data_IF_932760908963
#
_entry.id   IF_932760908963
#
_cell.length_a   1.000
_cell.length_b   1.000
_cell.length_c   1.000
_cell.angle_alpha   90.00
_cell.angle_beta   90.00
_cell.angle_gamma   90.00
#
_symmetry.space_group_name_H-M   'P 1'
#
loop_
_entity.id
_entity.type
_entity.pdbx_description
1 polymer ?
#
# COMPACT_ATOMS: atom_id res chain seq x y z
N UNK A 1 -11.02 19.60 -20.77
CA UNK A 1 -10.38 20.88 -20.21
C UNK A 1 -9.47 20.47 -19.09
N UNK A 2 -8.08 20.56 -20.02
CA UNK A 2 -6.92 19.90 -19.12
C UNK A 2 -6.32 20.83 -18.30
N UNK A 3 -6.44 20.57 -17.09
CA UNK A 3 -6.22 21.24 -16.12
C UNK A 3 -4.89 20.89 -15.61
N UNK A 4 -4.07 22.38 -16.23
CA UNK A 4 -2.17 22.19 -15.67
C UNK A 4 -2.07 21.57 -14.64
N UNK A 5 -1.83 20.42 -14.10
CA UNK A 5 -1.65 19.72 -13.01
C UNK A 5 -0.03 20.25 -12.82
N UNK A 6 0.42 20.89 -13.15
CA UNK A 6 2.51 21.50 -12.90
C UNK A 6 2.01 22.73 -11.75
N UNK A 7 1.03 23.00 -11.73
CA UNK A 7 0.69 24.54 -10.78
C UNK A 7 -0.22 24.09 -9.84
N UNK A 8 -0.69 22.79 -9.52
CA UNK A 8 -1.33 22.31 -8.44
C UNK A 8 -0.92 22.68 -7.01
N UNK A 9 -1.17 24.64 -6.80
CA UNK A 9 -0.72 25.15 -6.02
C UNK A 9 -1.77 24.30 -4.76
N UNK A 10 -1.43 23.62 -3.67
CA UNK A 10 -2.07 22.87 -2.70
C UNK A 10 -2.88 24.28 -2.00
N UNK A 11 -3.79 23.77 -2.11
CA UNK A 11 -5.06 24.28 -1.44
C UNK A 11 -4.95 25.03 -0.60
N UNK A 12 -4.90 26.55 -0.74
CA UNK A 12 -4.43 27.79 0.42
C UNK A 12 -5.73 27.83 1.37
N UNK A 13 -5.07 26.95 3.01
CA UNK A 13 -5.97 26.84 3.67
C UNK A 13 -6.05 28.25 4.49
N UNK A 14 -7.42 28.59 4.93
CA UNK A 14 -7.54 29.99 5.69
C UNK A 14 -7.72 29.23 7.10
N UNK A 15 -7.25 28.18 7.49
CA UNK A 15 -7.15 27.71 8.70
C UNK A 15 -6.18 26.39 8.81
N UNK A 16 -5.52 26.25 9.72
CA UNK A 16 -5.22 24.88 10.33
C UNK A 16 -5.62 23.43 10.00
N UNK A 17 -4.98 22.24 10.08
CA UNK A 17 -5.67 21.36 9.74
C UNK A 17 -5.56 20.93 11.31
N UNK A 18 -6.89 20.26 11.43
CA UNK A 18 -6.97 19.92 12.40
C UNK A 18 -7.77 18.10 12.53
N UNK A 19 -7.71 17.60 13.82
CA UNK A 19 -8.37 16.42 14.04
C UNK A 19 -7.76 15.22 12.91
N UNK A 20 -9.11 14.54 12.47
CA UNK A 20 -8.77 13.75 11.16
C UNK A 20 -8.18 13.99 10.03
N UNK A 21 -8.11 15.78 9.58
CA UNK A 21 -7.93 16.23 8.61
C UNK A 21 -5.97 15.99 8.29
N UNK A 22 -5.34 15.77 9.50
CA UNK A 22 -4.18 15.74 10.08
C UNK A 22 -3.35 14.60 8.53
N UNK A 23 -4.36 13.95 8.81
CA UNK A 23 -3.78 12.17 8.08
C UNK A 23 -3.95 12.36 6.48
N UNK A 24 -4.18 13.51 5.94
CA UNK A 24 -4.06 13.13 4.30
C UNK A 24 -4.00 14.80 3.95
N UNK A 25 -3.41 15.69 4.94
CA UNK A 25 -2.55 16.50 4.42
C UNK A 25 -1.19 16.62 3.50
N UNK A 26 -0.91 17.23 2.07
CA UNK A 26 0.42 16.96 1.52
C UNK A 26 1.66 16.85 2.78
N UNK A 27 1.72 17.63 3.54
CA UNK A 27 2.41 17.88 4.23
C UNK A 27 3.29 16.67 4.84
N UNK A 28 2.03 15.00 5.56
CA UNK A 28 2.40 13.96 5.92
C UNK A 28 3.34 13.27 5.20
N UNK A 29 3.33 13.94 3.48
CA UNK A 29 3.90 13.33 2.50
C UNK A 29 5.70 13.18 3.24
N UNK A 30 5.94 14.22 3.63
CA UNK A 30 7.61 14.50 4.22
C UNK A 30 8.10 13.85 5.30
N UNK A 31 6.87 13.29 6.03
CA UNK A 31 7.28 13.10 7.15
C UNK A 31 7.20 10.89 7.19
N UNK A 32 6.37 10.96 6.32
CA UNK A 32 6.42 9.41 5.62
C UNK A 32 7.53 8.78 4.92
N UNK A 33 8.53 9.88 3.79
CA UNK A 33 9.83 9.88 2.94
C UNK A 33 10.79 9.61 4.35
N UNK A 34 10.36 10.77 4.92
CA UNK A 34 11.99 10.47 5.57
C UNK A 34 11.73 9.19 6.70
N UNK A 35 10.80 8.52 7.32
CA UNK A 35 10.63 7.28 7.64
C UNK A 35 11.32 6.37 7.09
N UNK A 36 11.21 6.68 5.37
CA UNK A 36 11.23 5.63 4.36
C UNK A 36 12.71 5.66 3.83
N UNK A 37 13.28 6.69 4.24
CA UNK A 37 14.98 6.89 3.99
C UNK A 37 15.97 6.73 4.89
N UNK A 38 15.47 6.76 6.21
CA UNK A 38 16.24 6.74 7.22
C UNK A 38 16.00 5.54 7.99
N UNK A 39 14.91 5.04 8.33
CA UNK A 39 14.68 3.49 8.78
C UNK A 39 15.04 2.69 7.95
N UNK A 40 15.88 1.48 9.12
CA UNK A 40 16.39 0.49 8.75
C UNK A 40 15.55 -1.02 9.43
N UNK A 41 14.25 -0.42 9.96
CA UNK A 41 12.89 -1.06 10.77
C UNK A 41 11.87 -1.68 9.56
N UNK A 42 11.73 -2.88 8.87
CA UNK A 42 10.74 -3.46 7.96
C UNK A 42 9.56 -3.20 8.22
N UNK A 43 9.10 -3.24 9.37
CA UNK A 43 7.77 -2.97 9.84
C UNK A 43 7.50 -1.31 9.95
N UNK A 44 8.76 -1.03 9.88
CA UNK A 44 8.61 1.03 9.79
C UNK A 44 8.71 1.23 8.31
N UNK A 45 9.05 0.93 7.72
CA UNK A 45 9.25 0.80 5.66
C UNK A 45 8.01 0.58 5.09
N UNK A 46 7.53 -0.73 5.75
CA UNK A 46 6.04 -1.20 5.46
C UNK A 46 5.02 -0.26 5.44
N UNK A 47 5.14 0.13 6.88
CA UNK A 47 4.06 0.84 7.24
C UNK A 47 3.89 2.62 6.76
N UNK A 48 4.69 3.13 6.59
CA UNK A 48 5.48 4.13 5.78
C UNK A 48 4.88 3.88 4.43
N UNK A 49 5.60 3.03 3.82
CA UNK A 49 4.90 2.98 2.18
C UNK A 49 3.53 2.53 2.33
N UNK A 50 2.85 1.88 3.19
CA UNK A 50 1.33 1.57 3.24
C UNK A 50 0.42 3.09 3.57
N UNK A 51 1.06 3.59 4.20
CA UNK A 51 0.55 4.76 4.44
C UNK A 51 0.21 5.42 3.28
N UNK A 52 1.55 5.90 2.76
CA UNK A 52 1.96 6.42 1.18
C UNK A 52 0.71 5.58 0.00
N UNK A 53 0.48 4.24 0.52
CA UNK A 53 -0.30 3.58 -0.70
C UNK A 53 -1.86 4.10 -0.55
N UNK A 54 -2.29 3.91 0.75
CA UNK A 54 -3.55 4.85 1.04
C UNK A 54 -3.85 6.14 1.01
N UNK A 55 -3.19 6.95 1.13
CA UNK A 55 -3.24 8.18 1.03
C UNK A 55 -3.50 8.56 -0.40
N UNK A 56 -2.38 8.05 -1.50
CA UNK A 56 -2.44 8.11 -2.67
C UNK A 56 -3.65 7.34 -3.48
N UNK A 57 -4.72 6.27 -3.18
CA UNK A 57 -5.40 5.71 -3.24
C UNK A 57 -6.97 6.25 -3.84
N UNK A 58 -7.33 6.38 -4.82
CA UNK A 58 -8.78 6.75 -5.54
C UNK A 58 -8.49 7.78 -6.23
N UNK A 59 -9.71 8.84 -6.59
CA UNK A 59 -9.47 9.59 -7.51
C UNK A 59 -10.37 10.91 -7.27
N UNK A 60 -10.10 11.18 -5.63
CA UNK A 60 -10.32 12.14 -4.63
C UNK A 60 -9.01 13.62 -4.72
N UNK A 61 -9.99 14.40 -4.35
CA UNK A 61 -8.66 16.04 -4.70
C UNK A 61 -7.46 15.44 -3.91
N UNK A 62 -7.43 15.00 -2.53
CA UNK A 62 -6.10 14.84 -1.96
C UNK A 62 -5.14 13.71 -2.13
N UNK A 63 -5.83 12.46 -2.70
CA UNK A 63 -4.77 11.94 -2.86
C UNK A 63 -4.15 12.24 -4.47
N UNK A 64 -4.75 13.23 -5.15
CA UNK A 64 -4.26 13.69 -6.63
C UNK A 64 -3.23 15.06 -6.26
N UNK A 65 -3.33 15.84 -4.80
CA UNK A 65 -2.47 16.44 -4.50
C UNK A 65 -1.54 15.38 -3.81
N UNK A 66 -1.04 14.48 -3.04
CA UNK A 66 -0.78 13.44 -2.59
C UNK A 66 0.58 13.22 -3.58
N UNK A 67 0.22 12.33 -4.51
CA UNK A 67 0.58 11.87 -5.85
C UNK A 67 1.90 13.27 -6.62
N UNK A 68 0.94 14.37 -6.00
CA UNK A 68 1.84 15.13 -6.60
C UNK A 68 3.18 15.85 -5.62
N UNK A 69 2.76 15.14 -4.55
CA UNK A 69 3.62 16.24 -3.90
C UNK A 69 4.71 15.22 -3.44
N UNK A 70 4.92 13.77 -3.76
CA UNK A 70 5.20 12.57 -3.67
C UNK A 70 6.26 13.15 -4.98
N UNK A 71 5.86 12.85 -5.57
CA UNK A 71 6.85 13.56 -6.95
C UNK A 71 7.71 15.09 -6.77
N UNK A 72 7.16 15.74 -6.16
CA UNK A 72 7.47 17.35 -5.91
C UNK A 72 8.73 17.11 -4.59
N UNK A 73 8.50 16.38 -3.77
CA UNK A 73 9.18 16.06 -2.67
C UNK A 73 10.43 14.66 -3.05
N UNK A 74 11.05 14.44 -4.25
CA UNK A 74 11.61 13.23 -4.40
C UNK A 74 11.64 11.86 -4.27
N UNK A 75 10.21 11.49 -3.40
CA UNK A 75 9.69 10.02 -3.37
C UNK A 75 9.34 9.13 -4.34
N UNK A 76 9.33 9.65 -5.18
CA UNK A 76 9.49 8.44 -6.16
C UNK A 76 11.12 7.69 -6.64
N UNK A 77 11.92 8.17 -6.59
CA UNK A 77 13.00 7.21 -6.52
C UNK A 77 13.21 6.86 -5.23
N UNK A 78 13.21 7.04 -3.88
CA UNK A 78 13.45 6.19 -2.70
C UNK A 78 12.30 4.87 -2.82
N UNK A 79 11.06 4.83 -3.60
CA UNK A 79 9.94 3.77 -3.45
C UNK A 79 10.38 3.18 -4.14
N UNK A 80 11.32 3.19 -5.64
CA UNK A 80 11.78 2.90 -6.66
C UNK A 80 13.42 1.57 -5.91
N UNK A 81 13.85 2.62 -4.54
CA UNK A 81 14.84 2.35 -4.15
C UNK A 81 14.66 0.99 -3.77
N UNK A 82 13.62 0.74 -2.65
CA UNK A 82 12.94 0.26 -1.88
C UNK A 82 12.17 -1.24 -2.29
N UNK A 83 12.30 -1.27 -3.90
CA UNK A 83 12.08 -2.29 -4.64
C UNK A 83 12.88 -2.95 -4.79
N UNK A 84 14.07 -2.88 -4.58
CA UNK A 84 15.57 -3.66 -4.16
C UNK A 84 15.92 -4.07 -2.95
N UNK A 85 14.28 -3.93 -1.35
CA UNK A 85 14.77 -4.81 -0.40
C UNK A 85 14.32 -6.35 -0.54
N UNK A 86 14.94 -6.93 0.20
CA UNK A 86 14.72 -8.82 0.64
C UNK A 86 13.78 -8.85 1.31
N UNK A 87 12.89 -8.00 2.03
CA UNK A 87 11.76 -8.04 2.81
C UNK A 87 10.34 -7.87 1.86
N UNK A 88 9.82 -9.38 2.01
CA UNK A 88 8.83 -9.16 0.34
C UNK A 88 7.28 -8.36 0.64
N UNK A 89 6.79 -8.18 1.99
CA UNK A 89 6.32 -7.37 2.59
C UNK A 89 6.49 -5.77 2.02
N UNK A 90 7.76 -5.11 2.12
CA UNK A 90 8.32 -3.90 1.53
C UNK A 90 8.20 -3.88 0.42
N UNK A 91 8.11 -4.47 -0.28
CA UNK A 91 8.76 -4.94 -1.51
C UNK A 91 6.83 -4.97 -2.63
N UNK A 92 6.36 -5.49 -1.37
CA UNK A 92 4.53 -5.57 -2.15
C UNK A 92 3.79 -4.15 -1.78
N UNK A 93 3.90 -3.23 -0.16
CA UNK A 93 3.43 -1.88 0.03
C UNK A 93 3.91 -0.56 -1.11
N UNK A 94 5.31 -1.48 -0.93
CA UNK A 94 6.11 -0.46 -2.51
C UNK A 94 5.72 -0.22 -3.57
N UNK A 95 4.98 -1.81 -4.26
CA UNK A 95 4.91 -1.65 -5.60
C UNK A 95 3.29 -1.43 -5.37
N UNK A 96 2.49 -1.39 -4.32
CA UNK A 96 1.28 -0.82 -4.31
C UNK A 96 1.03 0.58 -4.75
N UNK A 97 2.40 1.28 -3.73
CA UNK A 97 2.35 2.43 -3.38
C UNK A 97 2.32 3.41 -5.22
N UNK A 98 3.41 2.42 -5.49
CA UNK A 98 3.77 3.14 -7.17
C UNK A 98 3.28 2.88 -7.63
N UNK A 99 2.07 1.82 -7.86
CA UNK A 99 0.76 1.61 -8.68
C UNK A 99 -0.41 2.81 -8.66
N UNK A 100 -0.31 3.16 -7.54
CA UNK A 100 -1.77 4.13 -7.07
C UNK A 100 -0.73 5.59 -7.35
N UNK A 101 0.35 5.83 -7.34
CA UNK A 101 1.21 7.34 -7.86
C UNK A 101 1.32 7.60 -9.20
N UNK A 102 0.87 6.05 -9.89
CA UNK A 102 0.97 6.11 -11.56
C UNK A 102 -0.40 6.74 -11.82
N UNK A 103 -1.26 6.73 -11.28
CA UNK A 103 -3.03 7.04 -11.38
C UNK A 103 -2.77 8.61 -11.95
N UNK A 104 -1.50 9.46 -11.32
CA UNK A 104 -1.29 10.39 -12.11
C UNK A 104 -0.03 10.83 -13.44
N UNK A 105 -0.76 10.79 -14.32
CA UNK A 105 0.32 10.79 -15.47
C UNK A 105 1.68 11.26 -15.77
N UNK A 106 1.81 12.01 -14.64
CA UNK A 106 3.60 12.86 -14.59
C UNK A 106 4.41 11.61 -14.01
N UNK A 107 3.41 11.14 -12.85
CA UNK A 107 4.59 9.93 -12.10
C UNK A 107 4.17 8.89 -13.15
N UNK A 108 3.34 8.45 -13.71
CA UNK A 108 3.18 7.37 -14.62
C UNK A 108 4.63 7.28 -15.54
N UNK A 109 4.81 8.42 -16.00
CA UNK A 109 5.91 8.75 -17.32
C UNK A 109 6.98 8.66 -16.63
N UNK A 110 7.57 9.14 -15.42
CA UNK A 110 8.40 9.48 -14.41
C UNK A 110 8.94 7.91 -14.32
N UNK A 111 7.87 7.42 -13.37
CA UNK A 111 8.46 5.74 -12.68
C UNK A 111 8.48 5.20 -13.84
N UNK A 112 7.70 5.19 -15.27
CA UNK A 112 8.00 3.99 -16.43
C UNK A 112 9.54 3.88 -17.05
N UNK A 113 9.86 5.61 -16.78
CA UNK A 113 11.39 5.53 -17.58
C UNK A 113 12.41 5.46 -16.11
N UNK A 114 12.46 5.53 -15.49
CA UNK A 114 13.53 4.48 -14.65
C UNK A 114 12.81 3.74 -13.20
N UNK A 115 11.98 3.01 -13.22
CA UNK A 115 11.16 2.03 -12.21
C UNK A 115 11.19 0.70 -12.42
N UNK A 116 11.35 0.93 -14.51
CA UNK A 116 10.82 -0.10 -15.30
C UNK A 116 11.45 -1.50 -14.98
N UNK A 117 12.88 -1.47 -14.88
CA UNK A 117 14.64 -2.36 -14.96
C UNK A 117 14.01 -3.28 -13.20
N UNK A 118 13.95 -2.26 -12.49
CA UNK A 118 13.45 -2.73 -10.67
C UNK A 118 12.19 -3.81 -11.04
N UNK A 119 11.02 -3.37 -11.41
CA UNK A 119 9.95 -4.15 -11.52
C UNK A 119 10.13 -5.04 -12.19
N UNK A 120 10.54 -5.35 -13.46
CA UNK A 120 11.18 -6.49 -14.48
C UNK A 120 12.26 -7.34 -13.17
N UNK A 121 12.60 -6.79 -12.63
CA UNK A 121 14.31 -7.31 -11.30
C UNK A 121 13.61 -8.48 -11.04
N UNK A 122 12.42 -7.77 -10.23
CA UNK A 122 11.59 -8.71 -8.99
C UNK A 122 10.69 -9.66 -10.07
N UNK A 123 10.14 -9.37 -11.00
CA UNK A 123 9.22 -10.54 -11.97
C UNK A 123 10.51 -11.71 -11.96
N UNK A 124 11.50 -11.69 -12.62
CA UNK A 124 12.73 -12.67 -12.26
C UNK A 124 13.05 -13.28 -11.20
N UNK A 125 13.39 -12.65 -10.12
CA UNK A 125 13.30 -12.87 -8.94
C UNK A 125 12.22 -13.78 -8.63
N UNK A 126 10.70 -13.80 -9.30
CA UNK A 126 10.42 -14.46 -8.48
C UNK A 126 9.98 -16.40 -9.60
N UNK A 127 11.08 -16.35 -10.85
CA UNK A 127 11.28 -17.09 -11.38
C UNK A 127 12.32 -18.22 -10.50
N UNK A 128 13.48 -17.29 -9.77
CA UNK A 128 14.60 -18.18 -10.05
C UNK A 128 14.58 -19.45 -8.43
N UNK A 129 14.96 -20.68 -9.19
CA UNK A 129 14.65 -21.47 -8.11
C UNK A 129 15.25 -21.62 -6.92
N UNK A 130 14.07 -21.77 -6.20
CA UNK A 130 14.27 -21.97 -4.47
C UNK A 130 15.66 -21.61 -3.76
N UNK A 131 16.00 -20.56 -4.09
CA UNK A 131 16.95 -19.49 -2.62
C UNK A 131 15.91 -19.41 -1.38
N UNK A 132 16.16 -19.83 -0.23
CA UNK A 132 15.39 -19.49 0.91
C UNK A 132 15.07 -17.62 1.03
N UNK A 133 16.07 -17.09 0.59
CA UNK A 133 16.36 -15.41 0.79
C UNK A 133 15.67 -14.56 0.30
N UNK A 134 14.85 -15.12 -1.36
CA UNK A 134 15.40 -13.89 -2.38
C UNK A 134 13.56 -14.32 -2.80
N UNK A 135 12.76 -15.18 -2.54
CA UNK A 135 11.31 -16.05 -2.92
C UNK A 135 10.29 -14.74 -2.73
N UNK A 136 9.80 -13.65 -3.46
CA UNK A 136 8.59 -13.33 -3.46
C UNK A 136 7.49 -13.84 -3.08
N UNK A 137 6.60 -13.45 -2.00
CA UNK A 137 5.06 -14.61 -2.02
C UNK A 137 4.20 -13.97 -3.43
N UNK A 138 3.45 -14.47 -3.77
CA UNK A 138 2.52 -14.64 -4.75
C UNK A 138 1.82 -13.39 -4.70
N UNK A 139 1.31 -12.87 -4.00
CA UNK A 139 0.61 -11.62 -3.54
C UNK A 139 1.70 -10.37 -4.04
N UNK A 140 2.62 -10.47 -3.74
CA UNK A 140 3.80 -9.55 -4.05
C UNK A 140 4.10 -9.48 -5.46
N UNK A 141 4.19 -10.65 -6.35
CA UNK A 141 4.23 -10.93 -7.33
C UNK A 141 3.13 -10.02 -8.22
N UNK A 142 2.33 -10.68 -7.67
CA UNK A 142 0.85 -9.79 -8.48
C UNK A 142 0.40 -8.67 -8.62
N UNK A 143 1.24 -8.43 -7.29
CA UNK A 143 1.39 -6.80 -6.76
C UNK A 143 2.46 -5.91 -7.79
N UNK A 144 3.16 -6.73 -7.99
CA UNK A 144 4.66 -5.86 -9.13
C UNK A 144 3.72 -6.38 -10.34
N UNK A 145 3.48 -7.04 -10.60
CA UNK A 145 2.67 -7.44 -12.30
C UNK A 145 1.52 -6.41 -12.70
N UNK A 146 0.71 -6.32 -11.89
CA UNK A 146 -0.16 -4.79 -11.73
C UNK A 146 0.08 -3.84 -11.80
N UNK A 147 1.01 -3.29 -10.84
CA UNK A 147 1.85 -2.24 -11.43
C UNK A 147 2.76 -1.67 -12.00
N UNK A 148 3.24 -2.83 -13.44
CA UNK A 148 3.61 -2.82 -14.41
C UNK A 148 2.60 -2.54 -15.26
N UNK A 149 1.24 -3.26 -14.90
CA UNK A 149 -0.32 -2.86 -16.23
C UNK A 149 -0.06 -1.62 -16.16
N UNK A 150 -0.62 -1.35 -14.63
CA UNK A 150 -0.87 -0.04 -14.61
C UNK A 150 -0.22 1.61 -15.60
N UNK A 151 1.26 0.94 -15.41
CA UNK A 151 2.47 1.88 -15.73
C UNK A 151 2.61 1.77 -17.07
N UNK A 152 2.15 0.98 -17.80
CA UNK A 152 2.08 0.48 -19.55
C UNK A 152 1.05 0.89 -19.81
N UNK A 153 -0.54 0.69 -19.19
CA UNK A 153 -1.62 0.70 -19.73
C UNK A 153 -2.00 2.62 -20.03
N UNK A 154 -2.26 2.91 -21.46
CA UNK A 154 -2.30 4.00 -22.35
C UNK A 154 -0.85 4.76 -22.18
N UNK A 155 0.05 4.08 -22.30
CA UNK A 155 1.35 4.96 -22.51
C UNK A 155 2.52 3.64 -23.04
N UNK A 156 2.72 4.32 -24.60
CA UNK A 156 3.35 3.37 -25.44
C UNK A 156 4.68 3.32 -25.20
N UNK A 157 5.29 4.86 -24.43
CA UNK A 157 6.36 5.54 -23.79
C UNK A 157 7.20 3.76 -23.07
N UNK A 158 5.97 3.95 -22.14
CA UNK A 158 6.55 3.28 -20.76
C UNK A 158 6.86 1.82 -21.34
N UNK A 159 5.53 1.25 -22.43
CA UNK A 159 5.33 0.24 -22.75
C UNK A 159 6.89 -0.54 -24.01
N UNK A 160 7.72 0.35 -24.62
CA UNK A 160 8.86 0.79 -24.84
C UNK A 160 9.91 0.51 -23.73
N UNK A 161 10.02 1.32 -22.54
CA UNK A 161 10.44 0.87 -21.47
C UNK A 161 10.42 -0.49 -21.09
N UNK A 162 9.47 -0.75 -21.19
CA UNK A 162 9.37 -2.49 -20.60
C UNK A 162 10.11 -3.57 -21.17
N UNK A 163 10.36 -3.31 -22.57
CA UNK A 163 10.85 -3.82 -23.97
C UNK A 163 12.12 -3.72 -23.88
N UNK A 164 12.62 -2.34 -23.48
CA UNK A 164 14.22 -2.25 -23.31
C UNK A 164 15.01 -2.77 -21.78
N UNK A 165 13.93 -2.88 -20.90
CA UNK A 165 14.24 -3.82 -19.57
C UNK A 165 14.45 -4.90 -19.35
N UNK A 166 14.19 -5.58 -21.38
CA UNK A 166 13.84 -7.23 -21.31
C UNK A 166 12.51 -7.76 -19.91
N UNK A 167 11.46 -6.77 -20.11
CA UNK A 167 10.17 -7.47 -19.29
C UNK A 167 9.52 -8.39 -19.94
N UNK A 168 9.44 -8.58 -21.86
CA UNK A 168 8.82 -9.53 -22.23
C UNK A 168 9.16 -10.84 -22.41
N UNK A 169 10.40 -10.87 -22.60
CA UNK A 169 11.09 -12.36 -21.83
C UNK A 169 10.41 -12.62 -20.58
N UNK A 170 10.94 -12.15 -19.67
CA UNK A 170 10.78 -12.16 -17.87
C UNK A 170 9.24 -12.68 -18.40
N UNK A 171 8.43 -11.65 -18.40
CA UNK A 171 6.58 -12.32 -18.20
C UNK A 171 6.56 -13.32 -18.91
N UNK A 172 7.25 -13.80 -20.13
CA UNK A 172 6.54 -14.98 -21.22
C UNK A 172 7.48 -16.18 -20.15
N UNK A 173 8.35 -16.02 -19.54
CA UNK A 173 9.07 -17.39 -18.73
C UNK A 173 7.76 -17.42 -17.50
N UNK A 174 7.47 -16.18 -17.18
CA UNK A 174 6.73 -16.22 -15.44
C UNK A 174 5.42 -17.10 -16.03
N UNK A 175 4.71 -16.47 -16.97
CA UNK A 175 3.54 -17.28 -17.66
C UNK A 175 3.88 -18.76 -17.67
N UNK A 176 4.57 -19.38 -18.54
CA UNK A 176 5.11 -20.78 -18.91
C UNK A 176 5.60 -21.79 -16.97
N UNK A 177 6.25 -20.75 -16.22
CA UNK A 177 6.46 -21.90 -15.30
C UNK A 177 5.99 -21.19 -14.09
N UNK A 178 5.41 -20.43 -14.56
CA UNK A 178 3.91 -20.11 -12.63
C UNK A 178 3.37 -21.75 -12.58
N UNK A 179 3.70 -21.72 -11.11
CA UNK A 179 2.52 -22.71 -10.62
C UNK A 179 1.02 -21.85 -10.45
N UNK A 180 0.74 -20.74 -9.80
CA UNK A 180 0.09 -19.56 -9.91
C UNK A 180 -0.83 -19.03 -10.93
N UNK A 181 -1.92 -19.34 -10.65
CA UNK A 181 -2.66 -19.12 -11.96
C UNK A 181 -3.14 -17.82 -11.99
N UNK A 182 -2.84 -17.32 -10.83
CA UNK A 182 -3.22 -15.57 -10.59
C UNK A 182 -1.75 -15.07 -11.62
N UNK A 183 -0.99 -15.29 -10.68
CA UNK A 183 0.51 -14.81 -11.81
C UNK A 183 0.94 -14.66 -12.96
N UNK A 184 0.48 -15.83 -13.65
CA UNK A 184 0.52 -16.59 -15.05
C UNK A 184 -0.35 -15.50 -15.86
N UNK A 185 -1.96 -15.19 -15.08
CA UNK A 185 -3.23 -14.35 -15.49
C UNK A 185 -2.55 -13.12 -15.69
N UNK A 186 -1.91 -12.62 -14.41
CA UNK A 186 -1.68 -11.16 -14.35
C UNK A 186 -0.46 -10.59 -15.18
N UNK A 187 0.39 -11.50 -15.35
CA UNK A 187 1.47 -11.38 -16.55
C UNK A 187 1.11 -11.24 -18.02
N UNK A 188 0.11 -12.45 -18.31
CA UNK A 188 -0.48 -12.59 -19.35
C UNK A 188 -1.14 -11.31 -19.70
N UNK A 189 -1.84 -10.72 -18.96
CA UNK A 189 -2.50 -9.20 -19.03
C UNK A 189 -1.32 -8.17 -19.23
N UNK A 190 -0.39 -8.21 -18.92
CA UNK A 190 0.66 -7.03 -19.20
C UNK A 190 1.08 -7.36 -20.21
N UNK A 191 1.77 -8.51 -21.05
CA UNK A 191 1.47 -8.89 -22.52
C UNK A 191 0.56 -9.05 -23.47
N UNK A 192 -0.25 -8.72 -23.24
CA UNK A 192 -1.87 -8.13 -23.94
C UNK A 192 -1.88 -6.97 -24.09
N UNK A 193 -1.73 -5.93 -22.80
CA UNK A 193 -1.55 -4.98 -22.89
C UNK A 193 -0.46 -4.12 -24.07
N UNK A 194 0.66 -4.88 -23.90
CA UNK A 194 2.06 -4.65 -24.70
C UNK A 194 1.76 -4.80 -26.29
N UNK A 195 1.06 -5.95 -26.73
CA UNK A 195 0.66 -6.21 -27.78
C UNK A 195 -0.59 -5.40 -28.71
N UNK A 196 -1.32 -5.10 -27.59
CA UNK A 196 -2.11 -4.26 -28.13
C UNK A 196 -1.66 -2.86 -28.94
N UNK A 197 -0.40 -2.21 -28.37
CA UNK A 197 0.23 -1.39 -29.58
C UNK A 197 0.81 -1.61 -30.59
N UNK A 198 0.13 -1.25 -31.81
CA UNK A 198 0.23 -1.77 -33.08
C UNK A 198 2.04 -1.29 -34.05
N UNK A 199 2.56 -0.43 -32.73
CA UNK A 199 3.41 0.16 -33.34
C UNK A 199 4.89 -0.76 -32.26
N UNK A 200 4.23 -1.28 -31.45
CA UNK A 200 5.73 -2.58 -30.90
C UNK A 200 5.61 -3.81 -31.70
N UNK A 201 4.45 -4.51 -32.15
CA UNK A 201 4.48 -5.35 -33.65
C UNK A 201 5.07 -6.01 -33.41
N UNK A 202 5.84 -5.16 -34.51
CA UNK A 202 6.76 -5.56 -35.87
C UNK A 202 8.25 -5.63 -34.95
N UNK A 203 8.86 -5.26 -33.71
CA UNK A 203 9.66 -5.09 -32.48
C UNK A 203 9.42 -6.83 -32.40
N UNK A 204 8.69 -6.82 -31.71
CA UNK A 204 7.87 -8.08 -30.86
C UNK A 204 8.10 -9.59 -32.23
N UNK A 205 7.69 -9.40 -33.08
CA UNK A 205 7.27 -10.19 -34.17
C UNK A 205 9.20 -10.72 -34.36
N UNK A 206 9.57 -9.55 -34.70
CA UNK A 206 11.29 -9.91 -35.16
C UNK A 206 12.11 -10.47 -33.80
N UNK A 207 11.76 -10.18 -32.61
CA UNK A 207 11.92 -10.97 -31.34
C UNK A 207 11.45 -12.19 -31.42
N UNK A 208 10.76 -12.84 -32.40
CA UNK A 208 10.15 -14.11 -32.00
C UNK A 208 8.97 -14.55 -31.38
N UNK A 209 8.19 -13.29 -30.60
CA UNK A 209 6.84 -13.37 -29.87
C UNK A 209 5.97 -13.33 -30.98
N UNK A 210 5.11 -14.58 -30.24
CA UNK A 210 3.70 -14.16 -30.69
C UNK A 210 2.31 -14.22 -30.25
N UNK A 211 0.85 -13.53 -30.35
CA UNK A 211 0.00 -13.46 -29.49
C UNK A 211 -0.16 -15.05 -28.75
N UNK A 212 0.00 -16.13 -29.25
CA UNK A 212 -0.26 -17.00 -28.52
C UNK A 212 0.76 -17.27 -27.70
N UNK A 213 1.74 -17.13 -27.51
CA UNK A 213 2.86 -17.11 -26.40
C UNK A 213 2.60 -16.01 -25.28
N UNK A 214 1.37 -15.60 -25.37
CA UNK A 214 1.26 -14.08 -24.43
C UNK A 214 -0.16 -14.60 -23.69
N UNK A 215 -0.94 -15.63 -23.77
CA UNK A 215 -2.30 -16.68 -23.21
C UNK A 215 -1.44 -17.48 -22.23
N UNK A 216 -1.95 -17.25 -20.94
CA UNK A 216 -1.66 -18.46 -20.19
C UNK A 216 -3.24 -19.49 -20.19
N UNK A 217 -3.07 -20.77 -20.49
CA UNK A 217 -2.90 -22.06 -20.56
C UNK A 217 -4.80 -22.37 -19.79
N UNK A 218 -4.96 -20.92 -19.07
CA UNK A 218 -6.64 -21.49 -18.13
C UNK A 218 -7.43 -20.22 -19.47
N UNK A 219 -7.08 -19.66 -20.01
CA UNK A 219 -7.71 -18.65 -20.99
C UNK A 219 -7.59 -18.95 -22.44
N UNK A 220 -6.98 -20.06 -22.34
CA UNK A 220 -7.27 -21.33 -23.88
C UNK A 220 -9.07 -21.49 -24.11
N UNK A 221 -9.72 -21.16 -24.48
CA UNK A 221 -11.21 -21.72 -24.69
C UNK A 221 -11.28 -23.37 -24.83
N UNK A 222 -11.12 -24.03 -24.11
CA UNK A 222 -11.44 -25.34 -24.86
C UNK A 222 -12.80 -25.66 -25.22
N UNK A 223 -13.49 -26.57 -26.29
CA UNK A 223 -14.54 -26.66 -26.89
C UNK A 223 -15.88 -26.64 -25.38
N UNK A 224 -16.75 -26.20 -26.22
CA UNK A 224 -18.00 -25.71 -25.62
C UNK A 224 -18.51 -27.08 -24.80
N UNK A 225 -18.04 -27.55 -23.30
CA UNK A 225 -18.77 -27.96 -22.38
C UNK A 225 -19.65 -27.30 -21.69
N UNK A 226 -20.98 -27.61 -21.22
CA UNK A 226 -22.14 -27.32 -20.65
C UNK A 226 -21.48 -26.85 -18.76
N UNK A 227 -21.88 -25.61 -18.46
CA UNK A 227 -21.47 -25.30 -17.31
C UNK A 227 -22.36 -25.85 -16.05
N UNK A 228 -21.43 -26.93 -15.35
CA UNK A 228 -21.79 -27.31 -14.31
C UNK A 228 -21.32 -26.53 -12.72
N UNK A 229 -21.91 -26.52 -11.95
CA UNK A 229 -22.01 -25.74 -10.85
C UNK A 229 -21.31 -25.51 -10.19
N UNK A 230 -20.34 -24.89 -9.35
CA UNK A 230 -20.51 -24.93 -7.81
C UNK A 230 -18.85 -24.45 -7.49
N UNK A 231 -18.63 -23.42 -7.02
CA UNK A 231 -17.24 -23.00 -6.32
C UNK A 231 -17.06 -21.58 -6.68
N UNK A 232 -17.59 -20.90 -5.35
CA UNK A 232 -17.25 -19.31 -5.82
C UNK A 232 -17.01 -19.26 -3.84
N UNK A 233 -15.07 -18.90 -3.88
CA UNK A 233 -14.68 -18.30 -2.77
C UNK A 233 -15.18 -17.02 -2.69
N UNK A 234 -16.36 -16.72 -1.62
CA UNK A 234 -16.85 -15.64 -1.69
C UNK A 234 -15.84 -14.35 -0.98
N UNK A 235 -15.13 -13.36 -0.98
CA UNK A 235 -14.02 -12.44 0.38
C UNK A 235 -14.18 -11.33 -0.80
N UNK A 236 -15.10 -10.05 -0.78
CA UNK A 236 -14.58 -8.61 -1.10
C UNK A 236 -15.57 -8.72 -2.22
N UNK A 237 -16.72 -9.21 -2.32
CA UNK A 237 -18.15 -8.07 -2.64
C UNK A 237 -18.85 -7.53 -2.10
N UNK A 238 -19.37 -6.38 -2.44
CA UNK A 238 -20.56 -5.82 -1.40
C UNK A 238 -21.64 -6.07 -1.63
N UNK A 239 -22.35 -6.66 -0.79
CA UNK A 239 -23.71 -7.15 -0.87
C UNK A 239 -24.68 -6.58 -1.42
N UNK A 240 -24.85 -7.33 -2.42
CA UNK A 240 -25.89 -6.97 -3.94
C UNK A 240 -26.98 -8.00 -3.65
N UNK A 241 -28.03 -7.75 -2.84
CA UNK A 241 -29.41 -8.82 -2.11
C UNK A 241 -29.92 -8.54 -3.92
N UNK A 242 -30.73 -9.71 -4.38
CA UNK A 242 -30.89 -9.87 -5.79
C UNK A 242 -32.68 -10.63 -4.89
N UNK A 243 -33.20 -9.70 -4.71
CA UNK A 243 -34.84 -10.16 -4.78
C UNK A 243 -35.56 -9.13 -5.52
N UNK A 244 -36.45 -10.14 -6.48
CA UNK A 244 -37.40 -9.62 -7.38
C UNK A 244 -38.17 -8.97 -7.10
N UNK A 245 -39.15 -8.01 -7.67
CA UNK A 245 -40.77 -7.40 -7.71
C UNK A 245 -41.16 -6.83 -6.44
N UNK A 246 -41.47 -5.31 -6.65
CA UNK A 246 -42.68 -5.10 -5.76
C UNK A 246 -42.51 -3.90 -5.00
N UNK A 247 -43.30 -2.31 -5.39
CA UNK A 247 -43.28 -2.18 -4.08
C UNK A 247 -42.93 -1.13 -2.65
N UNK A 248 -42.88 0.49 -2.80
CA UNK A 248 -42.69 0.86 -1.98
C UNK A 248 -41.54 0.85 -0.74
N UNK A 249 -41.23 1.95 0.02
CA UNK A 249 -40.88 2.80 0.85
C UNK A 249 -40.37 2.34 2.25
N UNK A 250 -39.14 2.29 2.64
CA UNK A 250 -38.98 3.15 3.72
C UNK A 250 -37.24 3.08 4.40
N UNK A 251 -36.81 3.52 4.86
CA UNK A 251 -35.58 3.57 5.62
C UNK A 251 -33.73 2.86 5.11
N UNK A 252 -33.16 3.56 4.78
CA UNK A 252 -31.81 3.42 4.60
C UNK A 252 -30.96 3.33 6.05
N UNK A 253 -30.56 2.27 6.74
CA UNK A 253 -30.06 2.76 7.88
C UNK A 253 -28.29 3.54 7.40
N UNK A 254 -28.47 4.89 7.02
CA UNK A 254 -27.22 4.93 6.89
C UNK A 254 -26.81 5.80 8.51
N UNK A 255 -25.36 5.80 8.85
CA UNK A 255 -25.03 6.34 10.34
C UNK A 255 -24.74 7.50 9.74
N UNK A 256 -25.53 8.79 10.32
CA UNK A 256 -25.27 10.30 10.23
C UNK A 256 -24.00 10.71 10.75
N UNK A 257 -22.82 11.41 9.90
CA UNK A 257 -22.01 11.63 10.06
C UNK A 257 -21.96 12.75 11.25
N UNK A 258 -23.14 13.51 10.82
CA UNK A 258 -23.38 15.12 11.24
C UNK A 258 -23.71 15.11 12.92
N UNK A 259 -23.73 14.27 13.69
CA UNK A 259 -24.47 14.17 14.92
C UNK A 259 -23.40 14.03 16.18
N UNK A 260 -21.80 13.44 16.30
CA UNK A 260 -21.08 13.74 16.92
C UNK A 260 -20.17 15.33 17.32
N UNK A 261 -21.06 15.19 18.23
CA UNK A 261 -20.54 16.71 19.26
C UNK A 261 -19.16 16.13 20.09
N UNK A 262 -18.38 17.39 20.80
CA UNK A 262 -17.09 16.96 21.50
C UNK A 262 -16.87 15.74 22.73
N UNK A 263 -18.49 15.21 22.94
CA UNK A 263 -17.81 14.56 24.39
C UNK A 263 -18.66 13.09 24.53
N UNK A 264 -17.85 12.06 23.29
CA UNK A 264 -18.18 11.24 22.69
C UNK A 264 -17.40 9.62 23.65
N UNK A 265 -16.39 10.61 24.38
CA UNK A 265 -15.51 9.58 25.04
C UNK A 265 -14.75 9.83 26.09
N UNK A 266 -15.93 9.74 27.50
CA UNK A 266 -15.63 9.44 28.75
C UNK A 266 -16.10 8.38 29.37
N UNK A 267 -14.66 7.13 29.58
CA UNK A 267 -14.82 6.15 30.02
C UNK A 267 -14.49 6.08 31.54
N UNK A 268 -15.47 5.63 32.33
CA UNK A 268 -15.14 4.99 33.19
C UNK A 268 -14.29 5.01 34.34
N UNK A 269 -14.77 5.86 35.47
CA UNK A 269 -14.06 5.61 36.84
C UNK A 269 -15.15 6.11 37.85
N UNK A 270 -15.67 5.57 38.81
CA UNK A 270 -16.07 6.14 39.90
C UNK A 270 -17.49 5.26 40.60
N UNK A 271 -16.53 4.30 41.58
CA UNK A 271 -17.24 3.51 42.54
C UNK A 271 -18.39 4.39 43.85
N UNK A 272 -19.67 3.83 43.97
CA UNK A 272 -20.07 4.25 45.06
C UNK A 272 -21.28 5.14 44.77
N UNK A 273 -22.52 4.88 45.26
CA UNK A 273 -23.15 4.67 46.77
C UNK A 273 -24.47 4.71 46.51
N UNK A 274 -25.31 4.03 47.14
CA UNK A 274 -26.65 4.25 47.97
C UNK A 274 -28.19 3.45 46.66
N UNK A 275 -28.82 2.41 47.58
CA UNK A 275 -29.04 2.02 48.52
C UNK A 275 -30.56 0.96 48.72
N UNK A 276 -30.65 0.16 49.25
CA UNK A 276 -31.70 -0.79 49.66
C UNK A 276 -32.15 -2.00 48.89
N UNK A 277 -32.72 -3.08 49.22
CA UNK A 277 -32.75 -3.66 50.35
C UNK A 277 -32.64 -5.18 50.74
N UNK A 278 -32.79 -5.78 52.09
CA UNK A 278 -33.25 -7.22 52.52
C UNK A 278 -32.94 -8.19 51.73
N UNK A 279 -32.57 -9.28 52.47
CA UNK A 279 -32.83 -9.95 53.39
C UNK A 279 -31.30 -11.52 53.78
N UNK A 280 -31.15 -11.51 55.03
CA UNK A 280 -30.78 -12.38 55.80
C UNK A 280 -29.74 -13.74 55.81
N UNK A 281 -28.94 -13.60 56.49
CA UNK A 281 -28.22 -14.80 57.77
C UNK A 281 -27.52 -15.71 56.86
N UNK A 282 -26.55 -16.59 57.02
CA UNK A 282 -25.51 -16.19 57.66
C UNK A 282 -24.31 -17.75 57.67
N UNK A 283 -22.76 -17.47 57.79
CA UNK A 283 -21.81 -17.29 59.00
C UNK A 283 -21.43 -19.10 58.19
N UNK A 284 -20.31 -19.08 58.85
CA UNK A 284 -19.02 -18.73 59.48
C UNK A 284 -17.89 -19.37 58.87
N UNK A 285 -16.41 -18.69 59.18
CA UNK A 285 -15.12 -19.73 58.73
C UNK A 285 -14.30 -20.25 57.77
N UNK A 286 -13.70 -19.95 57.34
CA UNK A 286 -12.07 -18.92 58.06
C UNK A 286 -10.94 -18.32 57.44
N UNK A 287 -10.08 -18.15 58.07
CA UNK A 287 -8.91 -17.06 57.37
C UNK A 287 -7.77 -17.83 57.51
N UNK A 288 -7.45 -17.70 56.67
CA UNK A 288 -5.90 -18.52 56.36
C UNK A 288 -4.57 -16.88 55.57
N UNK A 289 -3.97 -16.14 56.32
CA UNK A 289 -3.02 -15.30 55.55
C UNK A 289 -1.41 -16.10 55.50
N UNK A 290 -1.22 -16.29 54.09
CA UNK A 290 0.25 -16.99 53.80
C UNK A 290 1.22 -15.26 53.54
N UNK A 291 2.32 -15.75 54.77
CA UNK A 291 3.31 -14.55 54.85
C UNK A 291 4.02 -14.72 53.61
N UNK A 292 4.82 -14.05 53.25
CA UNK A 292 6.39 -14.41 52.20
C UNK A 292 7.58 -14.89 52.72
N UNK A 293 7.98 -15.32 51.93
CA UNK A 293 9.66 -15.92 52.80
C UNK A 293 10.60 -15.00 52.10
N UNK A 294 11.52 -14.72 53.31
CA UNK A 294 13.02 -13.40 52.74
C UNK A 294 13.91 -14.41 52.21
N UNK A 295 14.64 -14.49 51.18
CA UNK A 295 15.61 -14.90 50.78
C UNK A 295 15.97 -15.07 49.38
N UNK A 296 15.87 -13.70 48.35
CA UNK A 296 16.58 -13.89 46.95
C UNK A 296 16.92 -12.67 46.76
N UNK A 297 18.05 -11.97 46.74
CA UNK A 297 18.84 -10.94 46.81
C UNK A 297 18.73 -10.52 45.20
N UNK A 298 17.97 -9.08 45.20
CA UNK A 298 17.76 -8.43 43.73
C UNK A 298 18.93 -7.78 43.09
N UNK A 299 19.27 -7.58 41.93
CA UNK A 299 20.64 -7.04 41.43
C UNK A 299 20.49 -5.27 41.44
N UNK A 300 21.45 -4.91 41.46
CA UNK A 300 21.62 -3.27 41.64
C UNK A 300 21.17 -2.45 40.71
N UNK A 301 20.71 -1.21 41.27
CA UNK A 301 20.51 -0.50 40.15
C UNK A 301 20.90 0.14 38.69
N UNK A 302 20.97 -0.01 37.42
CA UNK A 302 21.88 1.17 36.80
C UNK A 302 21.56 2.25 36.66
N UNK A 303 22.47 2.89 35.52
CA UNK A 303 22.35 4.68 35.92
C UNK A 303 21.21 4.94 35.12
N UNK A 304 20.65 6.06 35.79
CA UNK A 304 19.58 7.18 35.49
C UNK A 304 19.76 7.47 34.29
N UNK A 305 18.37 7.15 33.11
CA UNK A 305 18.23 7.42 31.51
C UNK A 305 18.27 9.01 31.84
N UNK A 306 18.32 9.84 30.82
CA UNK A 306 18.24 11.44 31.07
C UNK A 306 16.64 11.25 30.05
N UNK A 307 15.91 12.19 30.95
CA UNK A 307 14.25 12.13 30.50
C UNK A 307 14.77 13.72 29.45
N UNK A 308 14.77 13.48 27.87
CA UNK A 308 14.23 13.81 26.77
C UNK A 308 13.28 14.80 27.00
N UNK A 309 13.41 16.35 27.67
CA UNK A 309 12.10 17.45 26.97
C UNK A 309 12.37 17.84 26.28
N UNK A 310 10.73 17.48 25.40
CA UNK A 310 11.01 18.16 23.97
C UNK A 310 10.15 19.62 24.06
N UNK A 311 11.33 20.70 23.81
CA UNK A 311 10.93 22.12 23.32
C UNK A 311 12.88 22.47 23.36
N UNK A 312 12.80 24.02 22.24
CA UNK A 312 14.01 24.55 22.47
C UNK A 312 15.08 24.21 21.32
N UNK A 313 14.96 24.29 20.13
CA UNK A 313 15.71 24.49 18.95
C UNK A 313 14.88 24.98 17.61
N UNK A 314 14.43 26.65 18.58
CA UNK A 314 14.89 27.87 17.51
C UNK A 314 15.81 28.22 17.81
N UNK A 315 17.23 27.65 16.71
CA UNK A 315 18.14 28.61 16.59
C UNK A 315 18.30 29.27 15.08
N UNK A 316 18.48 30.34 14.86
CA UNK A 316 18.79 31.00 13.73
C UNK A 316 19.80 30.59 12.98
N UNK A 317 20.02 30.04 11.91
CA UNK A 317 21.38 29.76 11.10
C UNK A 317 20.62 30.34 9.48
N UNK A 318 20.98 31.66 9.41
CA UNK A 318 21.16 31.79 7.74
C UNK A 318 21.66 30.88 6.77
N UNK A 319 21.37 31.18 5.65
CA UNK A 319 21.92 29.97 4.59
C UNK A 319 22.84 30.05 4.37
N UNK A 320 24.08 29.73 3.56
CA UNK A 320 25.39 29.72 3.11
C UNK A 320 24.89 29.34 1.64
N UNK A 321 26.02 31.16 0.50
CA UNK A 321 25.64 30.74 -1.22
C UNK A 321 25.80 29.26 -1.21
N UNK A 322 25.67 28.48 -2.57
CA UNK A 322 26.08 27.89 -3.23
C UNK A 322 27.10 28.29 -4.06
N UNK A 323 28.27 28.11 -4.30
CA UNK A 323 29.52 27.49 -4.77
C UNK A 323 31.16 27.49 -4.78
N UNK A 324 30.76 26.07 -4.25
CA UNK A 324 32.27 25.51 -4.16
C UNK A 324 31.75 24.33 -4.90
N UNK A 325 31.92 23.24 -5.83
CA UNK A 325 32.06 22.09 -5.95
C UNK A 325 32.28 22.34 -7.69
N UNK A 326 33.55 22.49 -8.05
CA UNK A 326 34.49 22.32 -9.28
C UNK A 326 34.94 21.00 -8.62
#
# INVERSE_FOLDING_TARGET
MDRNFDTLDLPKRTEAAKGFELLYQPEVVRLYLSLLTESRNFNTLEAAAGALQNLSAGNWTWATYIRATVRKERGLPVLVELLQSETDKVVRAVAIALRNLSLDQRNKDLIGSYAMTELVRNVRNAQAPTHPSAHLEEDTVVAVLNTIHEIVSDSLDNARSLLQARGVPALVALVASSQSVREAKAASHVLQTVWSYKELRGALQRDGWTKSRFQSASTAKGPKGTPSSGGFDDSTLPLVDKSLDGEKSNTRDVIPMDTLGPDGYATVDRRERRTLGSDSTGDTSEKELLRPDPGRKAPPPGPSRPSVRLVDAVGDTKPQPVDSWV
#
